data_IF_972734480128
#
_entry.id   IF_972734480128
#
_cell.length_a   1.000
_cell.length_b   1.000
_cell.length_c   1.000
_cell.angle_alpha   90.00
_cell.angle_beta   90.00
_cell.angle_gamma   90.00
#
_symmetry.space_group_name_H-M   'P 1'
#
loop_
_entity.id
_entity.type
_entity.pdbx_description
1 polymer ?
#
# COMPACT_ATOMS: atom_id res chain seq x y z
N UNK A 1 -18.61 27.71 -24.05
CA UNK A 1 -18.35 28.23 -22.84
C UNK A 1 -16.46 28.79 -22.53
N UNK A 2 -16.77 30.18 -22.60
CA UNK A 2 -15.39 30.88 -22.70
C UNK A 2 -15.16 30.83 -21.17
N UNK A 3 -13.69 30.30 -21.00
CA UNK A 3 -13.14 30.45 -19.84
C UNK A 3 -12.45 31.99 -20.03
N UNK A 4 -13.58 32.88 -18.76
CA UNK A 4 -13.12 34.29 -18.27
C UNK A 4 -11.76 34.05 -18.39
N UNK A 5 -10.94 35.42 -18.43
CA UNK A 5 -9.42 35.31 -18.19
C UNK A 5 -9.65 35.64 -16.87
N UNK A 6 -7.91 35.15 -16.50
CA UNK A 6 -7.26 34.99 -14.90
C UNK A 6 -7.72 36.67 -14.40
N UNK A 7 -7.81 37.60 -14.86
CA UNK A 7 -7.58 39.12 -14.58
C UNK A 7 -8.93 39.07 -14.13
N UNK A 8 -10.07 38.57 -15.11
CA UNK A 8 -11.73 38.46 -14.06
C UNK A 8 -11.81 38.17 -13.21
N UNK A 9 -11.17 37.00 -12.49
CA UNK A 9 -11.55 36.24 -11.52
C UNK A 9 -10.58 37.05 -9.95
N UNK A 10 -9.38 37.58 -10.55
CA UNK A 10 -9.03 38.15 -9.33
C UNK A 10 -9.58 39.47 -9.18
N UNK A 11 -10.03 40.20 -10.40
CA UNK A 11 -10.86 41.49 -10.00
C UNK A 11 -12.29 41.28 -9.33
N UNK A 12 -12.96 40.32 -9.41
CA UNK A 12 -14.78 40.24 -8.73
C UNK A 12 -13.55 39.41 -7.35
N UNK A 13 -13.15 38.24 -6.92
CA UNK A 13 -12.24 38.09 -6.04
C UNK A 13 -12.09 39.53 -4.94
N UNK A 14 -11.39 40.22 -5.51
CA UNK A 14 -10.93 41.45 -4.67
C UNK A 14 -12.19 42.63 -4.41
N UNK A 15 -13.01 42.61 -5.18
CA UNK A 15 -14.05 43.25 -5.04
C UNK A 15 -15.70 42.73 -4.15
N UNK A 16 -15.12 41.66 -4.43
CA UNK A 16 -16.19 40.70 -3.17
C UNK A 16 -15.28 40.70 -1.63
N UNK A 17 -14.44 40.65 -1.69
CA UNK A 17 -13.41 41.10 -0.45
C UNK A 17 -13.77 42.43 -0.07
N UNK A 18 -13.46 43.14 -0.23
CA UNK A 18 -13.98 44.33 0.13
C UNK A 18 -15.00 44.85 0.55
N UNK A 19 -16.15 44.54 -0.05
CA UNK A 19 -17.49 44.86 -0.22
C UNK A 19 -18.05 43.79 0.90
N UNK A 20 -17.36 42.51 1.11
CA UNK A 20 -17.68 41.74 2.25
C UNK A 20 -17.34 42.32 3.71
N UNK A 21 -16.04 42.72 3.41
CA UNK A 21 -15.25 42.88 4.62
C UNK A 21 -15.15 44.28 5.11
N UNK A 22 -16.80 44.80 5.00
CA UNK A 22 -16.76 46.30 6.32
C UNK A 22 -16.93 46.24 7.52
N UNK A 23 -17.70 46.81 8.23
CA UNK A 23 -18.10 46.94 9.50
C UNK A 23 -17.88 45.26 10.06
N UNK A 24 -18.42 44.47 9.46
CA UNK A 24 -18.89 43.38 10.06
C UNK A 24 -17.79 42.17 9.10
N UNK A 25 -17.09 42.18 8.68
CA UNK A 25 -15.94 41.62 8.45
C UNK A 25 -15.17 40.89 9.38
N UNK A 26 -15.01 41.34 10.62
CA UNK A 26 -14.59 40.62 11.70
C UNK A 26 -15.31 39.51 12.04
N UNK A 27 -16.53 39.93 12.28
CA UNK A 27 -17.67 38.85 12.84
C UNK A 27 -18.03 37.82 11.67
N UNK A 28 -17.86 37.91 10.61
CA UNK A 28 -17.49 36.93 9.10
C UNK A 28 -16.34 36.40 9.21
N UNK A 29 -15.46 36.60 9.79
CA UNK A 29 -13.88 36.31 10.12
C UNK A 29 -14.10 35.21 11.18
N UNK A 30 -14.67 35.69 11.81
CA UNK A 30 -14.53 34.71 13.43
C UNK A 30 -15.44 33.77 13.41
N UNK A 31 -16.63 34.23 12.43
CA UNK A 31 -17.75 32.62 12.07
C UNK A 31 -17.09 31.54 11.54
N UNK A 32 -16.59 32.19 10.36
CA UNK A 32 -15.58 31.46 9.22
C UNK A 32 -14.44 30.54 10.04
N UNK A 33 -14.17 31.15 10.93
CA UNK A 33 -12.89 30.74 11.94
C UNK A 33 -13.15 29.48 12.66
N UNK A 34 -14.14 29.77 13.27
CA UNK A 34 -15.27 29.02 14.37
C UNK A 34 -15.56 27.33 13.44
N UNK A 35 -16.32 27.66 12.15
CA UNK A 35 -16.79 26.56 11.27
C UNK A 35 -15.97 25.63 10.72
N UNK A 36 -15.05 26.38 10.47
CA UNK A 36 -13.45 25.67 9.93
C UNK A 36 -12.79 24.72 10.58
N UNK A 37 -13.06 25.42 12.18
CA UNK A 37 -12.32 24.25 13.20
C UNK A 37 -13.38 23.13 13.76
N UNK A 38 -14.50 23.56 13.41
CA UNK A 38 -15.39 22.61 14.16
C UNK A 38 -16.02 21.91 13.27
N UNK A 39 -15.21 22.29 11.73
CA UNK A 39 -16.03 20.88 10.55
C UNK A 39 -14.12 19.95 10.40
N UNK A 40 -12.91 20.49 10.64
CA UNK A 40 -11.88 19.88 11.39
C UNK A 40 -12.01 18.69 12.63
N UNK A 41 -12.59 19.72 13.39
CA UNK A 41 -12.49 18.70 14.89
C UNK A 41 -14.06 17.24 14.24
N UNK A 42 -14.74 17.76 14.28
CA UNK A 42 -15.79 16.97 13.15
C UNK A 42 -15.23 15.26 12.28
N UNK A 43 -14.52 16.07 11.50
CA UNK A 43 -13.52 14.93 10.69
C UNK A 43 -12.41 14.21 11.48
N UNK A 44 -11.59 14.81 12.43
CA UNK A 44 -10.82 14.15 13.41
C UNK A 44 -11.62 13.04 14.27
N UNK A 45 -13.14 13.25 14.57
CA UNK A 45 -13.30 12.08 15.36
C UNK A 45 -14.14 10.89 14.18
N UNK A 46 -14.12 10.74 12.84
CA UNK A 46 -14.11 10.07 12.14
C UNK A 46 -13.18 8.89 12.13
N UNK A 47 -12.04 9.16 12.48
CA UNK A 47 -10.57 8.06 12.43
C UNK A 47 -11.28 7.39 13.67
N UNK A 48 -11.88 7.44 14.55
CA UNK A 48 -12.04 6.38 15.68
C UNK A 48 -13.14 5.19 15.54
N UNK A 49 -13.71 5.12 14.04
CA UNK A 49 -14.78 4.25 13.88
C UNK A 49 -13.99 3.25 13.06
N UNK A 50 -12.76 2.80 13.09
CA UNK A 50 -12.08 1.80 12.82
C UNK A 50 -13.24 0.28 13.18
N UNK A 51 -13.52 -0.42 12.75
CA UNK A 51 -14.79 -1.14 13.19
C UNK A 51 -13.95 -2.22 14.02
N UNK A 52 -13.62 -2.29 15.17
CA UNK A 52 -12.84 -3.52 16.02
C UNK A 52 -12.45 -4.45 15.45
N UNK A 53 -11.05 -4.45 14.65
CA UNK A 53 -10.54 -5.63 13.88
C UNK A 53 -10.92 -6.85 15.18
N UNK A 54 -11.63 -7.31 15.30
CA UNK A 54 -11.31 -8.62 15.92
C UNK A 54 -10.27 -9.80 15.50
N UNK A 55 -9.27 -9.40 15.54
CA UNK A 55 -7.85 -10.05 15.48
C UNK A 55 -7.99 -11.47 16.52
N UNK A 56 -8.80 -12.45 16.07
CA UNK A 56 -8.26 -13.74 16.28
C UNK A 56 -6.97 -13.75 15.65
N UNK A 57 -6.53 -14.14 17.28
CA UNK A 57 -4.61 -14.40 16.68
C UNK A 57 -4.58 -15.10 16.01
N UNK A 58 -3.84 -14.54 14.58
CA UNK A 58 -3.73 -15.35 13.79
C UNK A 58 -1.52 -14.77 14.26
N UNK A 59 -0.72 -15.18 14.93
CA UNK A 59 0.51 -15.32 15.42
C UNK A 59 1.27 -14.97 13.80
N UNK A 60 1.47 -13.85 13.21
CA UNK A 60 2.59 -13.82 12.54
C UNK A 60 3.15 -12.21 12.51
N UNK A 61 3.90 -12.30 12.96
CA UNK A 61 4.86 -10.55 13.31
C UNK A 61 5.36 -10.13 11.96
N UNK A 62 5.11 -9.09 12.01
CA UNK A 62 6.02 -8.31 10.34
C UNK A 62 7.13 -9.16 10.36
N UNK A 63 7.25 -9.07 9.07
CA UNK A 63 8.66 -9.18 8.03
C UNK A 63 7.80 -8.86 6.48
N UNK A 64 8.34 -7.48 5.97
CA UNK A 64 8.34 -7.36 4.12
C UNK A 64 8.78 -8.65 3.70
N UNK A 65 8.56 -9.07 3.14
CA UNK A 65 8.58 -9.13 1.36
C UNK A 65 7.85 -9.82 0.73
N UNK A 66 7.80 -9.18 -1.23
CA UNK A 66 6.10 -9.51 -1.50
C UNK A 66 6.36 -10.82 -1.91
N UNK A 67 5.48 -11.46 -1.22
CA UNK A 67 5.02 -12.91 -1.54
C UNK A 67 3.84 -12.92 -2.31
N UNK A 68 4.71 -13.88 -3.47
CA UNK A 68 3.30 -13.74 -4.65
C UNK A 68 1.92 -14.94 -4.70
N UNK A 69 1.05 -14.96 -4.49
CA UNK A 69 -0.31 -15.67 -4.28
C UNK A 69 -0.41 -17.25 -4.49
N UNK A 70 1.13 -17.96 -4.76
CA UNK A 70 1.31 -19.19 -5.02
C UNK A 70 2.51 -20.14 -4.01
N UNK A 71 3.34 -19.56 -3.58
CA UNK A 71 3.81 -20.67 -2.67
C UNK A 71 5.04 -19.94 -1.95
N UNK A 72 5.66 -20.33 -0.69
CA UNK A 72 6.68 -19.79 -0.50
C UNK A 72 8.68 -20.01 -1.21
N UNK A 73 7.96 -21.24 -1.77
CA UNK A 73 8.74 -21.76 -2.78
C UNK A 73 8.78 -22.43 -3.82
N UNK A 74 9.39 -21.97 -4.76
CA UNK A 74 9.29 -21.95 -6.01
C UNK A 74 10.23 -22.91 -6.72
N UNK A 75 9.54 -23.99 -7.42
CA UNK A 75 10.91 -24.96 -8.26
C UNK A 75 10.36 -24.89 -9.53
N UNK A 76 11.95 -24.90 -10.28
CA UNK A 76 12.57 -25.37 -11.87
C UNK A 76 12.02 -26.78 -12.29
N UNK A 77 10.71 -27.05 -12.65
CA UNK A 77 10.12 -28.57 -13.56
C UNK A 77 11.39 -28.78 -14.40
N UNK A 78 11.90 -27.55 -15.31
CA UNK A 78 13.31 -27.90 -16.00
C UNK A 78 14.66 -28.06 -15.36
N UNK A 79 14.78 -27.48 -14.34
CA UNK A 79 15.72 -27.71 -13.34
C UNK A 79 15.83 -28.41 -12.45
N UNK A 80 14.80 -29.20 -11.80
CA UNK A 80 14.59 -30.35 -11.08
C UNK A 80 15.38 -29.49 -9.43
N UNK A 81 15.30 -28.17 -9.19
CA UNK A 81 15.65 -27.40 -7.73
C UNK A 81 14.52 -26.50 -7.74
N UNK A 82 14.56 -26.43 -6.18
CA UNK A 82 13.87 -25.26 -5.54
C UNK A 82 14.88 -23.93 -5.34
N UNK A 83 13.71 -22.89 -5.09
CA UNK A 83 14.38 -21.52 -5.23
C UNK A 83 13.35 -20.81 -4.08
N UNK A 84 14.02 -19.80 -3.68
CA UNK A 84 12.92 -18.61 -2.94
C UNK A 84 12.47 -17.67 -4.10
N UNK A 85 11.35 -16.93 -3.80
CA UNK A 85 10.81 -16.37 -4.95
C UNK A 85 11.39 -14.70 -5.25
N UNK A 86 12.32 -14.99 -3.72
CA UNK A 86 13.41 -13.26 -3.82
C UNK A 86 14.54 -13.87 -4.45
N UNK A 87 14.75 -14.94 -4.45
CA UNK A 87 16.60 -15.20 -5.05
C UNK A 87 16.78 -14.96 -6.75
N UNK A 88 17.46 -14.88 -7.07
CA UNK A 88 18.10 -14.32 -8.53
C UNK A 88 17.68 -15.72 -9.75
N UNK A 89 18.05 -17.05 -9.17
CA UNK A 89 17.50 -17.95 -9.47
C UNK A 89 16.32 -18.48 -9.87
N UNK A 90 14.92 -17.81 -9.09
CA UNK A 90 13.80 -17.75 -9.08
C UNK A 90 13.53 -16.55 -10.08
N UNK A 91 13.62 -15.82 -10.54
CA UNK A 91 13.23 -14.82 -11.59
C UNK A 91 13.34 -15.12 -12.81
N UNK A 92 14.84 -16.03 -13.20
CA UNK A 92 14.77 -16.79 -14.15
C UNK A 92 14.01 -17.73 -15.19
N UNK A 93 12.93 -18.23 -14.03
CA UNK A 93 11.78 -19.51 -14.21
C UNK A 93 10.97 -19.07 -14.86
N UNK A 94 10.38 -19.34 -16.34
CA UNK A 94 9.44 -19.12 -17.28
C UNK A 94 8.13 -19.92 -16.21
N UNK A 95 7.04 -19.06 -16.49
CA UNK A 95 5.82 -19.31 -15.70
C UNK A 95 5.56 -20.51 -15.57
N UNK A 96 5.77 -21.23 -17.32
CA UNK A 96 5.14 -22.52 -17.93
C UNK A 96 5.97 -24.18 -17.11
N UNK A 97 6.91 -23.43 -16.01
CA UNK A 97 8.19 -23.81 -15.78
C UNK A 97 8.62 -24.13 -14.26
N UNK A 98 7.82 -23.28 -14.09
CA UNK A 98 7.67 -23.25 -12.13
C UNK A 98 6.42 -23.59 -11.50
N UNK A 99 6.45 -24.35 -10.67
CA UNK A 99 5.68 -25.25 -9.71
C UNK A 99 5.73 -24.61 -8.26
N UNK A 100 4.85 -24.24 -7.96
CA UNK A 100 4.69 -23.69 -6.35
C UNK A 100 4.77 -24.59 -5.58
N UNK A 101 5.01 -24.72 -4.00
CA UNK A 101 5.35 -25.28 -2.89
C UNK A 101 4.79 -24.44 -1.55
N UNK A 102 4.21 -24.97 -0.88
CA UNK A 102 3.86 -24.17 0.23
C UNK A 102 4.98 -24.17 1.08
N UNK A 103 5.84 -25.58 1.02
CA UNK A 103 6.85 -25.86 2.36
C UNK A 103 8.30 -26.04 1.71
N UNK A 104 9.27 -26.25 2.12
CA UNK A 104 10.66 -26.67 1.43
C UNK A 104 10.60 -28.35 1.57
N UNK A 105 10.08 -29.12 2.65
CA UNK A 105 9.76 -30.15 2.76
C UNK A 105 8.85 -30.87 1.62
N UNK A 106 7.55 -30.29 1.40
CA UNK A 106 6.79 -30.55 -0.09
C UNK A 106 7.92 -30.44 -1.31
N UNK A 107 8.74 -29.65 -1.46
CA UNK A 107 9.48 -29.48 -2.82
C UNK A 107 10.38 -31.24 -2.55
N UNK A 108 10.97 -30.68 -1.18
CA UNK A 108 11.73 -32.22 -1.20
C UNK A 108 11.18 -33.90 -1.14
N UNK A 109 10.04 -33.89 -0.57
CA UNK A 109 9.41 -35.41 -0.91
C UNK A 109 9.62 -35.04 -2.38
N UNK A 110 8.77 -34.21 -3.18
CA UNK A 110 8.41 -34.31 -4.63
C UNK A 110 9.64 -34.51 -5.17
N UNK A 111 11.13 -34.52 -4.60
CA UNK A 111 12.22 -34.97 -5.23
C UNK A 111 13.15 -33.42 -6.15
N UNK A 112 12.50 -32.32 -5.54
CA UNK A 112 13.55 -31.33 -5.74
C UNK A 112 14.25 -31.31 -5.01
N UNK A 113 15.78 -31.07 -5.90
CA UNK A 113 16.74 -30.41 -4.75
C UNK A 113 16.63 -29.09 -4.41
N UNK A 114 17.63 -28.11 -3.40
CA UNK A 114 17.67 -27.14 -2.70
C UNK A 114 18.83 -26.44 -3.65
N UNK A 115 18.69 -25.01 -4.15
CA UNK A 115 19.21 -24.37 -4.97
C UNK A 115 20.65 -23.88 -4.29
N UNK A 116 22.14 -24.28 -4.46
CA UNK A 116 23.25 -24.22 -4.49
C UNK A 116 23.57 -22.81 -4.13
N UNK A 117 23.11 -21.85 -5.04
CA UNK A 117 22.98 -20.08 -5.60
C UNK A 117 22.30 -19.10 -4.25
N UNK A 118 21.32 -19.71 -3.61
CA UNK A 118 20.10 -19.63 -3.09
C UNK A 118 20.37 -19.10 -1.41
N UNK A 119 21.08 -17.79 -0.67
CA UNK A 119 21.04 -17.81 1.11
C UNK A 119 19.70 -18.15 1.59
N UNK A 120 20.46 -19.21 2.37
CA UNK A 120 19.48 -20.10 3.21
C UNK A 120 18.60 -21.13 3.05
N UNK A 121 18.69 -21.44 1.75
CA UNK A 121 18.41 -22.87 1.61
C UNK A 121 19.44 -23.64 2.11
N UNK A 122 19.00 -25.32 2.72
CA UNK A 122 20.15 -26.05 3.18
C UNK A 122 20.58 -26.91 1.75
N UNK A 123 22.14 -26.52 1.95
CA UNK A 123 22.93 -26.43 0.70
C UNK A 123 22.83 -27.72 0.45
N UNK A 124 22.47 -28.34 -0.75
CA UNK A 124 22.23 -30.35 -0.95
C UNK A 124 23.44 -30.58 -0.83
N UNK A 125 23.69 -32.01 -0.04
CA UNK A 125 24.60 -32.72 0.35
C UNK A 125 25.23 -33.13 -0.62
#
# INVERSE_FOLDING_TARGET
>A
MGFGTIQEFTARRKAFLEEGVGDWGLYIAICLLALAAFGLGRISALQGSRPPISVTQAAAAAASLGMYPGGQIIASISGGTYYYPWCSGATKIKEGNAAWFKDEQAAQAAGYQPAKNCKGLPVGR
#
